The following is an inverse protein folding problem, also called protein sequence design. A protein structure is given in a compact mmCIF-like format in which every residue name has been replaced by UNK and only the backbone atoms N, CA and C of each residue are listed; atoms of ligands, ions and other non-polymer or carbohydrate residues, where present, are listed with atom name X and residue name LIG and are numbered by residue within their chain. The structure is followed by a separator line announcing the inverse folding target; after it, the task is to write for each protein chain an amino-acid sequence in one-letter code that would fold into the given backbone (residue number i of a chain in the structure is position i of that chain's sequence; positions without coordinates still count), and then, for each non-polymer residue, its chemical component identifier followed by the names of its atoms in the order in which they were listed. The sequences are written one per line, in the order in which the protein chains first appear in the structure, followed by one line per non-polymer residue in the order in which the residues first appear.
data_IF_250124709565
#
_entry.id   IF_250124709565
#
_cell.length_a   1.000
_cell.length_b   1.000
_cell.length_c   1.000
_cell.angle_alpha   90.00
_cell.angle_beta   90.00
_cell.angle_gamma   90.00
#
_symmetry.space_group_name_H-M   'P 1'
#
loop_
_entity.id
_entity.type
_entity.pdbx_description
1 polymer ?
#
# COMPACT_ATOMS: atom_id res chain seq x y z
N UNK A 1 3.18 -20.43 -13.99
CA UNK A 1 3.53 -19.55 -13.42
C UNK A 1 2.00 -18.46 -12.68
N UNK A 2 1.11 -18.79 -12.29
CA UNK A 2 -0.32 -18.29 -11.67
C UNK A 2 -0.08 -17.62 -10.56
N UNK A 3 0.58 -18.62 -9.97
CA UNK A 3 0.30 -18.34 -8.12
C UNK A 3 0.51 -17.20 -7.38
N UNK A 4 1.68 -15.91 -8.07
CA UNK A 4 1.79 -14.84 -7.41
C UNK A 4 0.72 -13.74 -7.68
N UNK A 5 0.14 -14.29 -8.75
CA UNK A 5 -0.87 -12.78 -8.81
C UNK A 5 -2.25 -13.38 -8.44
N UNK A 6 -2.18 -14.62 -8.08
CA UNK A 6 -3.69 -14.91 -6.98
C UNK A 6 -3.80 -14.83 -6.18
N UNK A 7 -2.45 -14.92 -5.59
CA UNK A 7 -1.55 -14.80 -4.20
C UNK A 7 -1.68 -12.97 -4.03
N UNK A 8 -1.35 -12.09 -4.24
CA UNK A 8 -1.52 -10.63 -4.33
C UNK A 8 -3.04 -9.79 -4.47
N UNK A 9 -3.89 -11.36 -5.13
CA UNK A 9 -5.78 -10.54 -5.67
C UNK A 9 -6.09 -11.16 -4.49
N UNK A 10 -5.83 -12.20 -3.46
CA UNK A 10 -5.93 -12.40 -2.30
C UNK A 10 -6.44 -11.49 -0.71
N UNK A 11 -4.69 -11.25 -1.28
CA UNK A 11 -4.13 -10.22 -0.04
C UNK A 11 -5.06 -8.94 -0.62
N UNK A 12 -4.98 -8.24 -1.46
CA UNK A 12 -5.73 -7.12 -1.78
C UNK A 12 -7.17 -7.41 -1.28
N UNK A 13 -7.70 -8.53 -2.16
CA UNK A 13 -9.04 -8.52 -1.21
C UNK A 13 -9.76 -8.73 0.38
N UNK A 14 -8.45 -9.21 0.95
CA UNK A 14 -8.51 -9.20 2.82
C UNK A 14 -8.21 -7.89 3.34
N UNK A 15 -7.04 -7.45 2.44
CA UNK A 15 -7.07 -6.07 3.22
C UNK A 15 -7.54 -5.04 3.06
N UNK A 16 -8.44 -4.91 1.73
CA UNK A 16 -9.98 -3.97 1.23
C UNK A 16 -11.44 -4.34 1.83
N UNK A 17 -11.41 -5.94 1.89
CA UNK A 17 -12.72 -5.91 2.34
C UNK A 17 -13.05 -6.60 3.44
N UNK A 18 -12.06 -7.44 3.98
CA UNK A 18 -11.95 -7.87 5.29
C UNK A 18 -10.77 -6.57 6.69
N UNK A 19 -10.48 -5.56 5.95
CA UNK A 19 -9.96 -4.75 6.97
C UNK A 19 -8.51 -5.10 7.27
N UNK A 20 -7.84 -6.18 6.78
CA UNK A 20 -7.20 -7.13 7.46
C UNK A 20 -5.78 -5.90 7.06
N UNK A 21 -5.48 -5.18 8.58
CA UNK A 21 -3.87 -4.70 8.72
C UNK A 21 -2.58 -5.17 8.50
N UNK A 22 -2.45 -6.52 8.82
CA UNK A 22 -1.33 -7.43 8.47
C UNK A 22 -1.30 -8.04 6.77
N UNK A 23 -2.27 -7.92 6.22
CA UNK A 23 -2.33 -8.17 4.62
C UNK A 23 -2.63 -7.44 3.81
N UNK A 24 -2.88 -5.91 4.55
CA UNK A 24 -2.14 -4.57 4.01
C UNK A 24 -0.47 -4.42 4.16
N UNK A 25 0.04 -4.47 5.59
CA UNK A 25 1.49 -4.73 5.58
C UNK A 25 2.19 -5.41 4.61
N UNK A 26 1.54 -6.65 4.53
CA UNK A 26 2.21 -7.74 3.51
C UNK A 26 2.58 -7.29 2.18
N UNK A 27 1.24 -6.85 2.19
CA UNK A 27 1.66 -5.98 0.24
C UNK A 27 2.35 -4.89 0.19
N UNK A 28 2.50 -4.04 1.02
CA UNK A 28 3.23 -2.96 1.11
C UNK A 28 4.57 -3.38 1.49
N UNK A 29 5.31 -4.66 2.30
CA UNK A 29 6.68 -5.29 1.70
C UNK A 29 7.00 -5.75 0.95
N UNK A 30 6.16 -6.48 -0.13
CA UNK A 30 6.12 -7.13 -1.57
C UNK A 30 6.47 -5.69 -2.45
N UNK A 31 5.30 -4.72 -2.43
CA UNK A 31 5.58 -3.86 -2.94
C UNK A 31 7.35 -3.06 -3.12
N UNK A 32 8.23 -2.82 -1.59
CA UNK A 32 9.19 -2.41 -1.29
C UNK A 32 9.95 -3.67 -1.98
N UNK A 33 9.94 -4.76 -1.99
CA UNK A 33 11.16 -5.76 -2.20
C UNK A 33 10.79 -5.08 -4.06
N UNK A 34 9.81 -5.31 -4.65
CA UNK A 34 9.49 -5.06 -5.87
C UNK A 34 9.69 -3.75 -6.71
N UNK A 35 9.96 -2.64 -5.67
CA UNK A 35 10.54 -1.55 -5.96
C UNK A 35 9.45 -0.90 -6.29
N UNK A 36 8.35 -1.11 -6.33
CA UNK A 36 6.87 -0.39 -7.04
C UNK A 36 6.54 1.14 -6.17
N UNK A 37 6.92 2.08 -6.66
CA UNK A 37 6.87 3.18 -6.06
C UNK A 37 5.60 3.75 -5.61
N UNK A 38 4.37 3.62 -6.94
CA UNK A 38 3.03 4.30 -6.31
C UNK A 38 2.05 3.22 -6.03
N UNK A 39 2.35 2.52 -6.11
CA UNK A 39 1.48 1.12 -5.67
C UNK A 39 1.93 1.17 -4.01
N UNK A 40 3.08 1.10 -3.24
CA UNK A 40 3.55 1.43 -2.28
C UNK A 40 3.62 2.60 -1.46
N UNK A 41 3.13 3.68 -2.07
CA UNK A 41 2.37 4.73 -1.19
C UNK A 41 0.68 4.80 -1.14
N UNK A 42 0.35 3.86 -2.20
CA UNK A 42 -0.88 3.18 -1.93
C UNK A 42 -1.39 2.49 -0.88
N UNK A 43 -0.19 1.47 -0.89
CA UNK A 43 -0.82 0.17 0.42
C UNK A 43 0.00 0.67 0.94
N UNK A 44 0.63 1.51 1.51
CA UNK A 44 1.23 2.42 2.92
C UNK A 44 -0.24 3.47 3.56
N UNK A 45 -0.52 4.28 2.85
CA UNK A 45 -2.02 4.64 3.24
C UNK A 45 -2.61 3.59 3.77
N UNK A 46 -3.12 2.82 3.23
CA UNK A 46 -4.32 1.62 3.24
C UNK A 46 -4.00 1.18 4.59
N UNK A 47 -2.26 1.08 4.64
CA UNK A 47 -1.90 -0.28 6.09
C UNK A 47 -2.09 1.09 7.20
N UNK A 48 -1.61 2.11 6.73
CA UNK A 48 -1.83 2.98 8.06
C UNK A 48 -3.27 3.34 8.61
N UNK A 49 -4.32 3.34 7.61
CA UNK A 49 -5.70 3.83 7.68
C UNK A 49 -6.52 2.41 8.31
N UNK A 50 -5.77 1.10 8.61
CA UNK A 50 -5.90 0.17 9.18
C UNK A 50 -5.10 -0.48 10.24
N UNK A 51 -4.52 0.42 10.85
CA UNK A 51 -3.63 0.51 11.86
C UNK A 51 -2.36 -0.72 11.91
N UNK A 52 -2.17 -0.93 11.13
CA UNK A 52 -1.04 -1.95 10.64
C UNK A 52 0.19 -1.60 11.31
N UNK A 53 0.72 -2.55 12.15
CA UNK A 53 2.29 -1.82 12.73
C UNK A 53 3.33 -1.75 11.97
N UNK A 54 3.13 -0.36 11.20
CA UNK A 54 4.08 0.09 10.34
C UNK A 54 5.60 0.40 11.25
N UNK A 55 6.90 -0.20 10.39
CA UNK A 55 8.29 0.26 11.37
C UNK A 55 9.39 1.20 10.19
N UNK A 56 10.21 1.95 11.04
CA UNK A 56 10.57 3.02 10.36
C UNK A 56 11.05 2.72 9.13
N UNK A 57 11.17 1.65 8.28
CA UNK A 57 11.81 1.21 7.01
C UNK A 57 10.58 1.60 6.04
N UNK A 58 9.55 1.27 6.56
CA UNK A 58 8.43 1.67 5.82
C UNK A 58 8.34 3.53 5.38
N UNK A 59 8.41 4.09 6.97
CA UNK A 59 8.07 5.22 6.46
C UNK A 59 9.30 5.98 5.71
N UNK A 60 10.33 5.79 6.21
CA UNK A 60 12.14 6.11 5.25
C UNK A 60 11.38 5.99 3.54
N UNK A 61 11.15 4.60 3.44
CA UNK A 61 10.77 4.33 1.88
C UNK A 61 10.05 4.84 0.50
N UNK A 62 8.41 5.45 1.83
CA UNK A 62 7.64 6.11 1.39
C UNK A 62 8.10 7.64 1.21
N UNK A 63 8.73 7.99 2.50
CA UNK A 63 9.09 9.76 2.26
C UNK A 63 10.33 10.03 1.34
N UNK A 64 11.44 8.66 1.00
CA UNK A 64 11.50 9.00 -0.06
C UNK A 64 11.19 8.71 -1.54
N UNK A 65 10.18 8.30 -1.79
CA UNK A 65 9.52 8.12 -3.23
C UNK A 65 8.35 9.77 -2.90
N UNK A 66 7.93 10.09 -1.61
CA UNK A 66 7.15 11.23 -1.59
C UNK A 66 7.81 12.45 -1.85
N UNK A 67 8.57 12.22 -1.64
CA UNK A 67 9.97 13.41 -2.07
C UNK A 67 10.44 13.81 -3.41
N UNK A 68 9.96 13.10 -4.25
CA UNK A 68 10.04 12.98 -5.72
C UNK A 68 9.14 13.38 -6.81
N UNK A 69 8.08 13.19 -5.77
CA UNK A 69 6.86 13.70 -6.41
C UNK A 69 5.83 15.34 -5.88
N UNK A 70 5.00 15.65 -7.34
CA UNK A 70 4.50 16.80 -6.85
C UNK A 70 3.06 16.38 -5.85
N UNK A 71 2.66 17.31 -5.22
CA UNK A 71 1.58 17.36 -4.44
C UNK A 71 0.36 16.90 -5.43
N UNK A 72 0.44 17.21 -6.35
CA UNK A 72 -0.71 16.79 -7.37
C UNK A 72 -0.73 15.25 -7.31
N UNK A 73 0.12 14.66 -7.79
CA UNK A 73 0.84 13.26 -7.32
C UNK A 73 0.93 12.67 -6.20
N UNK A 74 0.80 13.25 -5.24
CA UNK A 74 0.58 12.74 -4.09
C UNK A 74 -1.26 12.89 -3.76
N UNK A 75 -2.13 13.72 -3.74
CA UNK A 75 -3.26 14.36 -3.95
C UNK A 75 -4.04 13.33 -4.67
N UNK A 76 -3.34 12.19 -5.85
CA UNK A 76 -4.15 11.53 -6.90
C UNK A 76 -3.96 10.43 -6.04
N UNK A 77 -2.93 10.17 -5.54
CA UNK A 77 -2.56 8.57 -4.94
C UNK A 77 -2.93 8.56 -3.65
N UNK A 78 -2.93 9.66 -3.07
CA UNK A 78 -4.11 9.51 -1.40
C UNK A 78 -5.57 9.63 -1.88
N UNK A 79 -6.13 10.17 -3.00
CA UNK A 79 -7.26 9.82 -3.54
C UNK A 79 -7.63 8.28 -3.71
N UNK A 80 -6.60 7.87 -4.55
CA UNK A 80 -6.74 6.48 -5.17
C UNK A 80 -6.91 5.32 -3.97
N UNK A 81 -5.85 5.31 -2.72
CA UNK A 81 -6.01 4.79 -1.47
C UNK A 81 -7.39 5.21 -1.06
N UNK A 82 -8.12 5.64 -0.50
CA UNK A 82 -9.54 6.10 -0.34
C UNK A 82 -10.58 5.44 -0.80
N UNK A 83 -10.19 5.16 -2.11
CA UNK A 83 -11.08 4.72 -2.86
C UNK A 83 -11.22 3.12 -2.75
N UNK A 84 -10.39 2.52 -2.44
CA UNK A 84 -10.03 1.20 -2.31
C UNK A 84 -10.64 0.91 -0.52
N UNK A 85 -10.80 1.72 -0.02
CA UNK A 85 -11.31 1.54 1.37
C UNK A 85 -12.83 1.59 1.67
N UNK A 86 -13.65 2.59 0.98
CA UNK A 86 -14.48 2.84 0.30
C UNK A 86 -15.51 1.54 -0.19
N UNK A 87 -16.67 1.16 0.48
CA UNK A 87 -17.23 -0.20 -0.07
C UNK A 87 -18.23 0.27 -1.37
#
# INVERSE_FOLDING_TARGET
MTSTRLATARLTERACQQGDAHAALALLDQSIVLRHRRIALIRYLLAQQLGAPLQSRHHEYVEKIAARLSADALARIAGAARARLRP
#
